data_IF_107589183514
#
_entry.id   IF_107589183514
#
_cell.length_a   1.000
_cell.length_b   1.000
_cell.length_c   1.000
_cell.angle_alpha   90.00
_cell.angle_beta   90.00
_cell.angle_gamma   90.00
#
_symmetry.space_group_name_H-M   'P 1'
#
loop_
_entity.id
_entity.type
_entity.pdbx_description
1 polymer ?
#
# COMPACT_ATOMS: atom_id res chain seq x y z
N UNK A 1 51.83 1.26 25.19
CA UNK A 1 51.88 -0.60 24.75
C UNK A 1 50.48 -0.24 25.70
N UNK A 2 48.89 -1.08 25.15
CA UNK A 2 47.87 -1.38 25.33
C UNK A 2 46.63 -1.24 25.06
N UNK A 3 46.46 -1.38 23.75
CA UNK A 3 45.18 -1.12 23.26
C UNK A 3 44.16 -2.58 24.40
N UNK A 4 42.78 -2.08 24.98
CA UNK A 4 41.97 -3.00 25.63
C UNK A 4 40.82 -2.46 24.89
N UNK A 5 40.37 -3.61 24.44
CA UNK A 5 38.89 -3.67 23.53
C UNK A 5 38.11 -4.30 24.88
N UNK A 6 36.87 -3.26 24.61
CA UNK A 6 36.03 -3.48 26.03
C UNK A 6 34.74 -3.77 25.20
N UNK A 7 34.41 -5.12 24.74
CA UNK A 7 33.03 -5.36 24.54
C UNK A 7 32.21 -5.16 25.07
N UNK A 8 31.07 -3.86 25.24
CA UNK A 8 30.21 -3.53 25.89
C UNK A 8 29.05 -3.87 25.54
N UNK A 9 28.25 -4.91 26.05
CA UNK A 9 26.93 -5.26 25.69
C UNK A 9 26.14 -4.36 26.45
N UNK A 10 25.57 -3.84 25.59
CA UNK A 10 24.37 -2.74 25.84
C UNK A 10 23.01 -3.38 26.20
N UNK A 11 22.59 -2.50 27.38
CA UNK A 11 21.57 -2.81 28.14
C UNK A 11 20.17 -3.02 27.50
N UNK A 12 19.91 -4.39 27.69
CA UNK A 12 18.46 -4.49 27.10
C UNK A 12 17.32 -3.42 27.74
N UNK A 13 17.05 -3.02 26.03
CA UNK A 13 15.90 -2.30 26.54
C UNK A 13 14.48 -2.60 27.73
N UNK A 14 14.30 -1.88 28.09
CA UNK A 14 13.01 -1.50 29.50
C UNK A 14 11.95 -2.47 28.60
N UNK A 15 11.45 -4.11 29.17
CA UNK A 15 10.13 -4.58 28.26
C UNK A 15 9.18 -3.56 28.31
N UNK A 16 8.53 -3.92 27.17
CA UNK A 16 7.34 -2.94 26.70
C UNK A 16 6.61 -3.12 27.70
N UNK A 17 6.12 -3.10 28.51
CA UNK A 17 4.31 -3.07 29.04
C UNK A 17 3.61 -1.91 28.14
N UNK A 18 3.26 -2.81 26.92
CA UNK A 18 2.05 -2.16 26.16
C UNK A 18 0.94 -2.02 26.65
N UNK A 19 0.75 -0.44 27.57
CA UNK A 19 -1.04 -0.52 27.63
C UNK A 19 -1.89 -0.31 26.48
N UNK A 20 -2.20 -1.44 26.73
CA UNK A 20 -3.96 -1.37 25.75
C UNK A 20 -5.01 -0.73 26.13
N UNK A 21 -4.41 0.66 25.80
CA UNK A 21 -6.10 1.29 25.18
C UNK A 21 -5.69 2.67 23.97
N UNK A 22 -4.70 3.07 23.97
CA UNK A 22 -4.72 4.16 23.16
C UNK A 22 -4.39 3.61 21.45
N UNK A 23 -5.33 3.84 20.60
CA UNK A 23 -5.20 3.93 19.71
C UNK A 23 -4.46 4.78 18.62
N UNK A 24 -2.98 4.87 18.94
CA UNK A 24 -1.98 5.80 18.24
C UNK A 24 -0.72 5.25 17.88
N UNK A 25 -0.20 5.34 17.10
CA UNK A 25 1.24 5.14 16.54
C UNK A 25 1.46 5.75 14.72
N UNK A 26 2.81 5.49 13.99
CA UNK A 26 2.68 6.24 13.38
C UNK A 26 2.05 5.96 12.03
N UNK A 27 1.75 6.71 10.86
CA UNK A 27 1.35 6.36 9.70
C UNK A 27 -0.54 5.87 10.20
N UNK A 28 -0.59 6.36 11.07
CA UNK A 28 -2.49 6.50 11.57
C UNK A 28 -3.22 7.76 12.00
N UNK A 29 -3.78 7.90 11.49
CA UNK A 29 -4.34 9.30 11.44
C UNK A 29 -5.99 9.48 11.77
N UNK A 30 -6.67 10.30 11.81
CA UNK A 30 -8.11 10.88 12.14
C UNK A 30 -8.69 10.32 11.09
N UNK A 31 -9.78 8.85 10.69
CA UNK A 31 -10.51 9.32 9.77
C UNK A 31 -11.68 10.02 9.29
N UNK A 32 -11.61 10.73 8.03
CA UNK A 32 -12.59 11.59 7.90
C UNK A 32 -13.96 11.21 7.75
N UNK A 33 -14.10 10.07 7.27
CA UNK A 33 -15.40 9.30 6.97
C UNK A 33 -15.77 8.61 8.15
N UNK A 34 -14.79 8.45 9.46
CA UNK A 34 -15.44 7.33 10.88
C UNK A 34 -14.86 8.55 11.59
N UNK A 35 -15.91 9.33 11.77
CA UNK A 35 -16.14 10.37 12.99
C UNK A 35 -14.49 10.48 13.66
N UNK A 36 -13.63 10.43 13.30
CA UNK A 36 -12.36 10.79 13.44
C UNK A 36 -11.26 9.88 14.03
N UNK A 37 -11.85 8.50 13.63
CA UNK A 37 -11.53 7.40 14.69
C UNK A 37 -10.33 6.86 13.80
N UNK A 38 -8.78 6.92 14.74
CA UNK A 38 -7.75 6.37 14.63
C UNK A 38 -7.51 5.24 13.31
N UNK A 39 -7.00 5.51 12.08
CA UNK A 39 -6.79 4.47 10.99
C UNK A 39 -5.91 4.74 9.85
N UNK A 40 -5.67 3.83 9.41
CA UNK A 40 -4.66 3.55 8.32
C UNK A 40 -5.57 3.16 6.86
N UNK A 41 -4.91 3.81 5.82
CA UNK A 41 -5.23 3.92 4.56
C UNK A 41 -4.09 2.13 3.68
N UNK A 42 -4.61 1.54 3.05
CA UNK A 42 -3.41 0.57 2.21
C UNK A 42 -3.61 0.99 0.83
N UNK A 43 -2.83 2.08 -0.03
CA UNK A 43 -2.81 2.68 -1.27
C UNK A 43 -1.99 1.01 -2.51
N UNK A 44 -2.74 0.33 -2.83
CA UNK A 44 -2.58 -0.47 -3.42
C UNK A 44 -2.41 -0.53 -5.26
N UNK A 45 -1.30 -0.95 -5.97
CA UNK A 45 -1.34 -1.07 -7.22
C UNK A 45 -1.06 -2.75 -7.91
N UNK A 46 -2.45 -2.76 -8.36
CA UNK A 46 -2.66 -4.62 -8.67
C UNK A 46 -2.69 -4.55 -10.54
N UNK A 47 -2.52 -5.48 -10.73
CA UNK A 47 -2.65 -6.42 -12.18
C UNK A 47 -4.41 -6.38 -12.63
N UNK A 48 -4.73 -6.86 -13.62
CA UNK A 48 -6.01 -7.19 -13.79
C UNK A 48 -6.31 -8.56 -13.61
N UNK A 49 -5.60 -9.28 -12.96
CA UNK A 49 -6.03 -10.58 -12.10
C UNK A 49 -6.45 -9.86 -10.50
N UNK A 50 -5.89 -8.67 -9.94
CA UNK A 50 -5.60 -8.62 -8.63
C UNK A 50 -4.52 -9.19 -7.66
N UNK A 51 -3.27 -9.36 -8.76
CA UNK A 51 -2.12 -9.75 -8.46
C UNK A 51 -1.51 -8.26 -7.82
N UNK A 52 -1.39 -7.95 -5.81
CA UNK A 52 -0.16 -6.94 -5.85
C UNK A 52 0.84 -6.56 -6.38
N UNK A 53 1.16 -5.87 -7.04
CA UNK A 53 2.05 -5.13 -7.62
C UNK A 53 2.88 -3.94 -6.51
N UNK A 54 2.27 -3.14 -5.72
CA UNK A 54 3.39 -2.24 -4.70
C UNK A 54 1.91 -1.82 -4.19
N UNK A 55 2.46 -1.71 -2.68
CA UNK A 55 2.02 -1.29 -1.70
C UNK A 55 2.60 -0.16 -0.54
N UNK A 56 1.58 0.58 -0.53
CA UNK A 56 2.03 2.00 0.71
C UNK A 56 1.23 2.07 1.88
N UNK A 57 1.63 2.22 2.87
CA UNK A 57 0.31 2.82 4.39
C UNK A 57 0.54 4.18 4.07
N UNK A 58 -0.88 4.95 4.68
CA UNK A 58 -0.52 6.18 4.76
C UNK A 58 -1.86 6.54 6.37
N UNK A 59 -1.53 7.57 7.24
CA UNK A 59 -2.62 7.75 7.56
C UNK A 59 -4.07 7.99 7.67
N UNK A 60 -5.14 7.88 7.81
CA UNK A 60 -6.27 7.78 6.77
C UNK A 60 -6.83 9.30 6.85
N UNK A 61 -6.40 10.38 7.56
CA UNK A 61 -6.99 11.71 6.82
C UNK A 61 -5.86 12.36 5.50
N UNK A 62 -4.83 11.21 5.21
CA UNK A 62 -4.39 11.56 4.15
C UNK A 62 -4.91 11.17 2.10
N UNK A 63 -4.52 12.25 1.75
CA UNK A 63 -5.51 12.13 0.45
C UNK A 63 -4.94 11.16 -0.50
N UNK A 64 -5.49 10.82 -0.85
CA UNK A 64 -5.02 10.12 -1.95
C UNK A 64 -4.59 9.73 -3.08
N UNK A 65 -4.74 11.13 -3.59
CA UNK A 65 -4.09 11.46 -4.53
C UNK A 65 -2.53 11.93 -4.47
N UNK A 66 -2.14 12.45 -3.40
CA UNK A 66 -0.79 12.57 -2.69
C UNK A 66 -0.24 11.15 -2.17
N UNK A 67 -0.44 9.80 -2.40
CA UNK A 67 0.09 8.51 -2.33
C UNK A 67 0.29 8.00 -3.95
N UNK A 68 -0.62 8.56 -4.81
CA UNK A 68 -0.02 7.73 -5.83
C UNK A 68 1.03 7.67 -6.09
N UNK A 69 2.21 8.98 -6.38
CA UNK A 69 3.62 8.84 -6.64
C UNK A 69 4.32 7.65 -5.85
N UNK A 70 4.18 7.88 -4.46
CA UNK A 70 4.72 6.74 -3.31
C UNK A 70 4.40 4.98 -4.01
N UNK A 71 3.29 5.08 -4.07
CA UNK A 71 2.59 4.19 -4.55
C UNK A 71 2.98 3.37 -6.05
N UNK A 72 3.00 4.02 -6.66
CA UNK A 72 3.28 3.89 -7.95
C UNK A 72 5.14 3.32 -7.86
N UNK A 73 5.68 4.01 -6.78
CA UNK A 73 7.21 3.93 -6.84
C UNK A 73 7.74 2.70 -5.98
N UNK A 74 6.74 2.21 -5.44
CA UNK A 74 6.79 0.72 -4.28
C UNK A 74 6.57 -0.61 -5.67
N UNK A 75 6.84 -0.08 -6.71
CA UNK A 75 6.33 -1.01 -7.73
C UNK A 75 7.38 -1.81 -8.10
N UNK A 76 7.94 -3.18 -7.52
CA UNK A 76 8.96 -3.73 -7.85
C UNK A 76 9.30 -4.03 -9.74
N UNK A 77 10.38 -3.83 -9.75
CA UNK A 77 10.91 -4.75 -11.87
C UNK A 77 10.52 -5.76 -11.73
N UNK A 78 9.34 -6.39 -12.25
CA UNK A 78 8.64 -7.10 -12.85
C UNK A 78 9.27 -7.57 -13.85
N UNK A 79 10.45 -9.01 -13.44
CA UNK A 79 10.84 -9.65 -15.07
C UNK A 79 9.54 -10.66 -15.58
N UNK A 80 9.27 -9.82 -17.28
CA UNK A 80 8.59 -10.64 -18.12
C UNK A 80 9.34 -11.23 -19.30
N UNK A 81 10.78 -11.64 -19.52
CA UNK A 81 11.15 -12.42 -19.91
C UNK A 81 12.73 -11.92 -20.60
N UNK A 82 13.29 -11.38 -21.33
CA UNK A 82 14.51 -11.22 -22.14
C UNK A 82 14.77 -9.66 -21.87
N UNK A 83 15.65 -8.69 -21.17
CA UNK A 83 15.65 -7.57 -21.24
C UNK A 83 15.82 -7.14 -19.88
N UNK A 84 15.52 -5.64 -19.41
CA UNK A 84 15.60 -4.93 -18.53
C UNK A 84 13.84 -5.42 -17.85
N UNK A 85 13.80 -5.66 -16.43
CA UNK A 85 12.77 -5.20 -16.20
C UNK A 85 11.91 -4.12 -15.83
N UNK A 86 10.73 -4.75 -15.78
CA UNK A 86 9.24 -3.70 -16.16
C UNK A 86 9.07 -2.94 -14.45
N UNK A 87 8.92 -1.73 -14.11
CA UNK A 87 8.69 -1.13 -13.30
C UNK A 87 7.40 -0.52 -13.02
N UNK A 88 7.02 0.17 -14.53
CA UNK A 88 5.61 0.52 -14.38
C UNK A 88 5.23 0.23 -15.99
N UNK A 89 3.88 -0.18 -15.12
CA UNK A 89 2.54 -0.18 -16.39
C UNK A 89 2.07 0.79 -17.61
N UNK A 90 2.23 0.38 -18.23
CA UNK A 90 1.92 1.10 -19.47
C UNK A 90 0.33 1.82 -19.63
N UNK A 91 -0.64 1.58 -18.60
CA UNK A 91 -1.53 2.43 -18.78
C UNK A 91 -2.22 1.94 -17.26
N UNK A 92 -2.66 2.79 -16.31
CA UNK A 92 -3.51 2.98 -15.10
C UNK A 92 -4.40 3.42 -14.93
N UNK A 93 -5.25 2.54 -14.42
CA UNK A 93 -6.80 3.02 -14.40
C UNK A 93 -6.35 3.53 -12.46
N UNK A 94 -7.38 4.73 -12.14
CA UNK A 94 -7.89 5.71 -11.14
C UNK A 94 -9.32 6.25 -10.93
N UNK A 95 -9.76 6.10 -9.63
CA UNK A 95 -10.52 6.76 -9.51
C UNK A 95 -10.90 8.43 -9.76
N UNK A 96 -11.60 8.56 -9.61
CA UNK A 96 -12.26 10.41 -9.20
C UNK A 96 -11.40 11.04 -8.25
N UNK A 97 -11.16 9.97 -7.04
CA UNK A 97 -10.68 11.26 -6.11
C UNK A 97 -8.72 11.06 -6.36
N UNK A 98 -8.40 10.81 -7.41
CA UNK A 98 -6.93 10.77 -8.13
C UNK A 98 -7.37 11.99 -9.44
N UNK A 99 -8.52 12.38 -9.51
CA UNK A 99 -8.68 13.26 -10.76
C UNK A 99 -7.90 15.16 -10.09
N UNK A 100 -6.61 14.90 -10.56
CA UNK A 100 -5.69 15.93 -10.13
C UNK A 100 -4.69 16.14 -11.05
N UNK A 101 -4.67 17.68 -11.57
CA UNK A 101 -3.22 17.42 -12.18
C UNK A 101 -2.15 17.03 -12.04
N UNK A 102 -1.57 17.26 -10.55
CA UNK A 102 -0.39 16.67 -10.17
C UNK A 102 -0.16 14.81 -10.94
N UNK A 103 -1.68 14.43 -10.08
CA UNK A 103 -1.63 13.02 -10.63
C UNK A 103 -1.36 12.32 -12.14
N UNK A 104 -1.98 13.29 -13.03
CA UNK A 104 -1.35 12.68 -14.60
C UNK A 104 -0.21 13.24 -14.95
N UNK A 105 0.32 14.44 -13.54
CA UNK A 105 1.62 14.43 -14.07
C UNK A 105 3.07 14.19 -13.93
N UNK A 106 2.56 13.14 -12.72
CA UNK A 106 3.08 12.21 -12.14
C UNK A 106 3.00 10.82 -12.95
N UNK A 107 2.33 10.41 -13.65
CA UNK A 107 1.89 9.43 -14.54
C UNK A 107 2.77 9.81 -15.28
N UNK A 108 2.36 10.82 -16.40
CA UNK A 108 3.46 10.77 -17.27
C UNK A 108 4.87 11.15 -17.32
N UNK A 109 5.26 11.80 -16.12
CA UNK A 109 6.89 11.76 -15.80
C UNK A 109 7.42 10.10 -15.80
N UNK A 110 6.21 9.11 -15.81
CA UNK A 110 6.78 8.15 -15.37
C UNK A 110 6.37 7.07 -16.75
N UNK A 111 5.85 7.73 -17.73
CA UNK A 111 5.97 7.25 -18.97
C UNK A 111 4.36 6.41 -19.11
N UNK A 112 3.29 6.70 -18.13
CA UNK A 112 2.16 6.03 -18.02
C UNK A 112 1.29 6.52 -18.24
N UNK A 113 0.26 5.92 -18.91
CA UNK A 113 -1.01 6.40 -19.74
C UNK A 113 -2.07 6.93 -18.43
N UNK A 114 -2.27 7.93 -18.03
CA UNK A 114 -3.38 7.75 -17.32
C UNK A 114 -4.39 7.83 -17.65
N UNK A 115 -5.61 6.95 -16.96
CA UNK A 115 -7.22 7.01 -17.24
C UNK A 115 -7.61 7.14 -16.02
N UNK A 116 -7.72 8.33 -15.28
CA UNK A 116 -8.30 8.42 -14.37
C UNK A 116 -9.38 9.27 -14.38
N UNK A 117 -10.78 8.65 -14.02
CA UNK A 117 -12.01 8.99 -14.04
C UNK A 117 -12.19 10.61 -13.96
N UNK A 118 -12.90 11.42 -14.27
CA UNK A 118 -12.91 12.77 -14.45
C UNK A 118 -14.34 12.98 -13.01
N UNK A 119 -14.34 14.05 -12.12
CA UNK A 119 -15.05 14.10 -10.94
C UNK A 119 -16.01 14.98 -12.16
N UNK A 120 -17.23 15.00 -11.78
CA UNK A 120 -18.25 15.60 -12.54
C UNK A 120 -18.61 15.29 -13.60
N UNK A 121 -18.06 14.34 -14.37
CA UNK A 121 -17.94 14.15 -15.85
C UNK A 121 -18.33 12.72 -15.89
N UNK A 122 -17.29 11.76 -15.42
CA UNK A 122 -17.59 10.38 -15.79
C UNK A 122 -18.38 9.57 -14.98
N UNK A 123 -19.59 8.59 -15.24
CA UNK A 123 -20.45 8.16 -14.30
C UNK A 123 -19.12 6.85 -13.50
N UNK A 124 -20.06 6.77 -12.40
CA UNK A 124 -19.48 5.69 -11.20
C UNK A 124 -19.60 4.63 -11.48
N UNK A 125 -20.70 4.33 -12.53
CA UNK A 125 -21.13 2.30 -13.28
C UNK A 125 -19.86 2.22 -13.79
N UNK A 126 -19.62 2.71 -15.08
CA UNK A 126 -18.20 3.07 -15.60
C UNK A 126 -16.79 2.45 -14.73
N UNK A 127 -16.69 2.77 -14.13
CA UNK A 127 -15.63 2.91 -13.03
C UNK A 127 -15.31 1.39 -12.54
N UNK A 128 -16.60 1.20 -11.94
CA UNK A 128 -16.78 -0.56 -11.04
C UNK A 128 -15.97 -1.51 -11.89
N UNK A 129 -16.20 -1.76 -13.25
CA UNK A 129 -15.40 -2.80 -13.98
C UNK A 129 -13.53 -2.91 -13.67
N UNK A 130 -13.40 -1.74 -13.70
CA UNK A 130 -11.81 -1.81 -13.28
C UNK A 130 -11.16 -1.69 -11.99
N UNK A 131 -12.51 -0.98 -10.99
CA UNK A 131 -12.25 -0.40 -9.27
C UNK A 131 -12.09 -2.27 -8.43
N UNK A 132 -13.24 -2.79 -8.85
CA UNK A 132 -13.81 -4.38 -8.33
C UNK A 132 -12.24 -5.11 -8.24
N UNK A 133 -11.45 -4.94 -9.48
CA UNK A 133 -10.21 -5.81 -9.28
C UNK A 133 -9.28 -5.60 -7.74
N UNK A 134 -9.15 -4.24 -7.42
CA UNK A 134 -8.36 -3.60 -6.54
C UNK A 134 -9.17 -4.02 -4.82
N UNK A 135 -10.51 -3.55 -5.32
CA UNK A 135 -11.26 -3.99 -4.34
C UNK A 135 -11.83 -5.16 -3.59
N UNK A 136 -11.19 -6.12 -4.19
CA UNK A 136 -11.48 -7.82 -4.16
C UNK A 136 -9.71 -8.01 -3.86
N UNK A 137 -8.72 -7.39 -4.22
CA UNK A 137 -7.43 -7.56 -3.60
C UNK A 137 -7.64 -6.97 -2.11
N UNK A 138 -8.36 -5.63 -2.10
CA UNK A 138 -8.35 -5.15 -0.34
C UNK A 138 -9.31 -6.40 0.59
N UNK A 139 -10.26 -6.75 -0.61
CA UNK A 139 -10.76 -7.95 0.42
C UNK A 139 -10.68 -9.07 0.66
N UNK A 140 -9.65 -9.58 0.09
CA UNK A 140 -9.13 -10.71 0.14
C UNK A 140 -7.59 -10.16 1.41
N UNK A 141 -6.93 -9.18 1.59
CA UNK A 141 -6.27 -8.68 2.48
C UNK A 141 -6.91 -8.58 3.97
N UNK A 142 -8.19 -8.24 4.00
CA UNK A 142 -8.92 -8.21 5.17
C UNK A 142 -9.39 -9.51 5.35
N UNK A 143 -9.26 -10.93 4.53
CA UNK A 143 -9.78 -11.86 5.32
C UNK A 143 -8.87 -12.49 6.16
N UNK A 144 -7.38 -11.69 5.89
CA UNK A 144 -6.22 -12.20 6.98
C UNK A 144 -6.64 -10.85 8.24
N UNK A 145 -7.39 -11.88 9.13
CA UNK A 145 -8.07 -11.52 10.57
C UNK A 145 -6.85 -10.27 11.28
N UNK A 146 -5.55 -10.66 11.00
CA UNK A 146 -4.58 -9.64 11.78
C UNK A 146 -4.17 -8.20 10.26
N UNK A 147 -4.76 -8.76 9.41
CA UNK A 147 -4.52 -6.92 8.59
C UNK A 147 -6.53 -6.37 8.80
N UNK A 148 -7.27 -7.32 8.91
CA UNK A 148 -8.83 -6.47 9.09
C UNK A 148 -8.63 -5.13 10.54
N UNK A 149 -8.18 -5.62 11.16
CA UNK A 149 -7.83 -4.76 12.25
C UNK A 149 -6.49 -4.43 12.57
N UNK A 150 -6.05 -3.13 12.49
CA UNK A 150 -4.67 -2.86 12.77
C UNK A 150 -4.73 -2.78 14.64
N UNK A 151 -3.46 -3.87 14.56
CA UNK A 151 -3.57 -3.94 16.19
C UNK A 151 -1.88 -3.37 16.28
N UNK A 152 -1.14 -3.33 15.66
CA UNK A 152 -0.09 -2.94 15.54
C UNK A 152 0.32 -1.26 15.60
N UNK A 153 1.05 -0.80 16.88
CA UNK A 153 1.31 0.85 16.95
C UNK A 153 2.52 1.21 15.82
N UNK A 154 3.71 0.42 15.74
CA UNK A 154 4.76 0.04 14.96
C UNK A 154 4.28 0.18 13.56
N UNK A 155 4.42 1.11 12.56
CA UNK A 155 4.09 1.09 11.26
C UNK A 155 5.01 0.08 9.79
N UNK A 156 6.51 0.39 10.17
CA UNK A 156 6.92 -1.08 9.87
C UNK A 156 6.64 -2.34 10.07
N UNK A 157 6.02 -2.57 11.02
CA UNK A 157 5.42 -4.09 11.01
C UNK A 157 3.91 -4.47 11.18
N UNK A 158 3.11 -3.36 10.75
CA UNK A 158 2.09 -3.23 10.14
C UNK A 158 2.37 -3.59 8.31
N UNK A 159 3.32 -2.57 7.54
CA UNK A 159 3.87 -2.54 6.91
C UNK A 159 4.37 -4.26 6.66
N UNK A 160 4.68 -4.83 6.87
CA UNK A 160 5.11 -6.34 7.04
C UNK A 160 4.59 -6.93 6.68
N UNK A 161 3.62 -7.48 8.05
CA UNK A 161 2.25 -7.53 7.56
C UNK A 161 1.55 -7.96 6.48
N UNK A 162 1.62 -6.57 6.29
CA UNK A 162 0.53 -6.27 5.16
C UNK A 162 1.81 -6.69 3.54
N UNK A 163 2.71 -6.32 3.55
CA UNK A 163 3.57 -7.66 2.66
C UNK A 163 3.46 -9.28 2.92
N UNK A 164 3.74 -9.11 3.56
CA UNK A 164 3.32 -10.70 3.72
C UNK A 164 1.94 -11.19 3.38
N UNK A 165 0.80 -10.41 3.30
CA UNK A 165 -0.09 -10.66 2.90
C UNK A 165 -0.36 -10.76 1.69
N UNK A 166 0.30 -9.45 0.86
CA UNK A 166 0.36 -9.35 -0.49
C UNK A 166 1.12 -10.59 -1.22
N UNK A 167 2.16 -11.14 -0.43
CA UNK A 167 3.24 -12.76 -0.60
C UNK A 167 2.45 -13.97 -1.00
N UNK A 168 1.25 -14.24 -0.02
CA UNK A 168 0.52 -15.10 0.10
C UNK A 168 -0.63 -14.89 -1.17
N UNK A 169 -1.15 -13.42 -1.20
CA UNK A 169 -2.12 -13.61 -2.45
C UNK A 169 -1.35 -13.87 -3.67
N UNK A 170 -0.01 -13.24 -4.42
CA UNK A 170 0.70 -13.78 -5.08
C UNK A 170 0.78 -15.25 -5.14
N UNK A 171 1.36 -15.73 -4.40
CA UNK A 171 1.64 -17.20 -4.26
C UNK A 171 0.36 -18.22 -4.59
N UNK A 172 -0.98 -17.81 -4.02
CA UNK A 172 -2.45 -18.14 -4.54
C UNK A 172 -2.20 -17.99 -5.95
N UNK A 173 -2.04 -17.06 -6.73
CA UNK A 173 -2.29 -16.67 -8.09
C UNK A 173 -1.06 -17.38 -8.79
N UNK A 174 0.14 -17.54 -8.04
CA UNK A 174 1.20 -18.68 -9.30
C UNK A 174 0.46 -20.02 -9.14
N UNK A 175 -0.25 -20.66 -7.97
CA UNK A 175 -0.16 -22.04 -8.13
C UNK A 175 -1.81 -22.33 -8.37
N UNK A 176 -2.40 -21.29 -9.31
CA UNK A 176 -3.34 -20.72 -10.80
C UNK A 176 -2.47 -21.41 -12.08
N UNK A 177 -1.54 -21.29 -11.71
CA UNK A 177 -1.00 -21.52 -13.31
C UNK A 177 0.07 -22.65 -13.24
N UNK A 178 0.37 -23.12 -12.46
CA UNK A 178 0.75 -24.46 -11.99
C UNK A 178 -0.34 -25.42 -11.88
#
# INVERSE_FOLDING_TARGET
AGQRWAIGLEPRQPGQRLRSSEKGGAETGPNPTDRGKPGTKRHLVVDRRGTPLGVRLSPANRHDSLMLAPTLDAVPGVRHGRGRPRKRPKKLHADKAYDHRRCRKECRARSIRARIARRGVDSSEKLGRHRWVVERTLAWLNRFRRLAIRYERRADIHEAFTLLGCALICLNQIRRFC
#
